data_IF_901240485961
#
_entry.id   IF_901240485961
#
_cell.length_a   1.000
_cell.length_b   1.000
_cell.length_c   1.000
_cell.angle_alpha   90.00
_cell.angle_beta   90.00
_cell.angle_gamma   90.00
#
_symmetry.space_group_name_H-M   'P 1'
#
loop_
_entity.id
_entity.type
_entity.pdbx_description
1 polymer ?
#
# COMPACT_ATOMS: atom_id res chain seq x y z
N UNK A 1 -10.52 14.49 1.69
CA UNK A 1 -10.66 13.05 1.12
C UNK A 1 -9.59 13.33 -0.45
N UNK A 2 -8.74 12.99 0.06
CA UNK A 2 -7.41 12.25 -0.78
C UNK A 2 -7.64 11.31 -1.52
N UNK A 3 -8.09 11.47 -2.36
CA UNK A 3 -8.20 10.09 -3.59
C UNK A 3 -6.87 9.38 -3.72
N UNK A 4 -6.27 8.24 -3.07
CA UNK A 4 -5.18 7.78 -3.21
C UNK A 4 -5.29 6.70 -4.58
N UNK A 5 -5.69 7.23 -5.81
CA UNK A 5 -5.77 6.26 -6.55
C UNK A 5 -4.40 5.98 -7.64
N UNK A 6 -4.34 5.11 -8.36
CA UNK A 6 -2.65 4.73 -9.29
C UNK A 6 -3.51 4.58 -10.87
N UNK A 7 -3.11 4.48 -11.92
CA UNK A 7 -2.83 4.25 -13.18
C UNK A 7 -2.12 3.23 -13.20
N UNK A 8 -2.53 1.76 -14.03
CA UNK A 8 -1.79 1.20 -14.10
C UNK A 8 -1.66 -0.26 -15.57
N UNK A 9 -0.88 0.21 -16.30
CA UNK A 9 -1.49 -0.37 -17.96
C UNK A 9 -2.60 0.48 -18.41
N UNK A 10 -2.85 1.78 -18.15
CA UNK A 10 -4.24 2.63 -18.68
C UNK A 10 -5.33 2.42 -17.74
N UNK A 11 -5.36 1.58 -17.27
CA UNK A 11 -6.65 1.38 -15.89
C UNK A 11 -6.76 2.17 -14.73
N UNK A 12 -7.61 2.56 -14.30
CA UNK A 12 -7.43 3.17 -13.25
C UNK A 12 -8.07 2.28 -11.86
N UNK A 13 -6.96 2.37 -10.60
CA UNK A 13 -7.53 1.62 -9.58
C UNK A 13 -7.86 2.56 -7.93
N UNK A 14 -8.64 2.19 -7.53
CA UNK A 14 -8.98 3.19 -6.24
C UNK A 14 -8.75 1.75 -4.71
N UNK A 15 -8.47 2.32 -3.85
CA UNK A 15 -8.67 1.51 -2.38
C UNK A 15 -10.63 2.15 -2.55
N UNK A 16 -11.45 1.23 -2.10
CA UNK A 16 -13.09 0.70 -1.94
C UNK A 16 -13.28 -0.32 -0.29
N UNK A 17 -14.26 0.52 0.18
CA UNK A 17 -14.97 -0.38 0.97
C UNK A 17 -16.50 -0.79 0.79
N UNK A 18 -17.13 -1.95 0.75
CA UNK A 18 -18.66 -1.70 0.92
C UNK A 18 -19.56 -1.65 2.00
N UNK A 19 -20.41 -2.08 2.08
CA UNK A 19 -21.40 -1.27 3.47
C UNK A 19 -21.65 -2.19 4.27
N UNK A 20 -20.41 -3.64 4.58
CA UNK A 20 -20.43 -4.42 5.30
C UNK A 20 -18.51 -4.51 5.90
N UNK A 21 -18.27 -3.01 5.55
CA UNK A 21 -16.65 -2.59 6.34
C UNK A 21 -15.64 -3.52 5.15
N UNK A 22 -16.06 -4.53 4.38
CA UNK A 22 -15.09 -5.36 3.58
C UNK A 22 -14.41 -4.16 2.28
N UNK A 23 -12.75 -4.24 2.93
CA UNK A 23 -12.18 -3.43 1.68
C UNK A 23 -11.67 -4.21 0.45
N UNK A 24 -11.70 -3.68 -0.82
CA UNK A 24 -11.65 -4.07 -1.87
C UNK A 24 -10.73 -3.22 -2.91
N UNK A 25 -10.16 -3.72 -4.25
CA UNK A 25 -9.90 -2.73 -5.07
C UNK A 25 -10.88 -2.82 -5.99
N UNK A 26 -11.53 -1.12 -6.42
CA UNK A 26 -12.02 -0.72 -7.50
C UNK A 26 -11.35 -0.80 -8.71
N UNK A 27 -11.51 -1.25 -9.71
CA UNK A 27 -10.60 -0.90 -10.82
C UNK A 27 -11.63 -0.24 -11.99
N UNK A 28 -10.93 0.71 -12.38
CA UNK A 28 -11.98 1.13 -13.81
C UNK A 28 -11.23 0.53 -15.26
N UNK A 29 -11.99 -0.37 -16.16
CA UNK A 29 -11.06 -0.73 -17.29
C UNK A 29 -11.59 -0.12 -18.20
N UNK A 30 -10.82 1.04 -18.68
CA UNK A 30 -10.85 1.95 -20.00
C UNK A 30 -11.28 1.38 -21.12
N UNK A 31 -10.85 -0.08 -21.33
CA UNK A 31 -11.17 -0.67 -22.78
C UNK A 31 -12.24 -1.51 -22.60
N UNK A 32 -12.92 -1.85 -21.68
CA UNK A 32 -14.33 -1.85 -21.38
C UNK A 32 -15.32 -1.13 -21.03
N UNK A 33 -14.94 0.01 -20.42
CA UNK A 33 -15.75 0.98 -20.19
C UNK A 33 -16.82 0.75 -18.87
N UNK A 34 -16.04 0.08 -17.97
CA UNK A 34 -16.45 -0.59 -16.72
C UNK A 34 -16.07 -0.93 -15.18
N UNK A 35 -16.68 -0.77 -14.27
CA UNK A 35 -15.79 -0.89 -13.48
C UNK A 35 -15.62 -2.63 -12.42
N UNK A 36 -14.64 -2.92 -12.26
CA UNK A 36 -14.68 -4.35 -11.36
C UNK A 36 -14.14 -4.12 -10.19
N UNK A 37 -15.05 -5.24 -9.65
CA UNK A 37 -14.34 -5.34 -8.09
C UNK A 37 -13.24 -6.11 -8.11
N UNK A 38 -11.82 -6.12 -7.17
CA UNK A 38 -11.06 -6.86 -7.34
C UNK A 38 -10.51 -7.31 -5.32
N UNK A 39 -10.48 -8.18 -5.44
CA UNK A 39 -9.34 -8.65 -4.11
C UNK A 39 -7.91 -7.99 -3.52
N UNK A 40 -8.32 -7.86 -2.28
CA UNK A 40 -7.17 -7.55 -1.64
C UNK A 40 -6.15 -8.48 -1.58
N UNK A 41 -4.80 -8.53 -1.51
CA UNK A 41 -4.53 -9.06 -0.77
C UNK A 41 -4.57 -9.82 0.35
N UNK A 42 -3.93 -11.09 1.20
CA UNK A 42 -4.40 -11.97 1.99
C UNK A 42 -4.05 -11.32 3.54
N UNK A 43 -4.26 -11.29 4.41
CA UNK A 43 -5.64 -11.03 4.93
C UNK A 43 -6.70 -10.22 3.89
N UNK A 44 -7.58 -9.83 3.97
CA UNK A 44 -8.36 -9.55 3.63
C UNK A 44 -9.50 -8.33 4.09
N UNK A 45 -9.24 -8.91 5.88
CA UNK A 45 -10.19 -8.06 6.84
C UNK A 45 -9.11 -7.18 7.87
N UNK A 46 -9.80 -6.44 8.58
CA UNK A 46 -8.81 -5.82 9.97
C UNK A 46 -7.48 -5.04 9.51
N UNK A 47 -7.88 -4.75 8.31
CA UNK A 47 -6.74 -3.72 7.82
C UNK A 47 -7.05 -2.25 8.09
N UNK A 48 -5.95 -1.27 8.93
CA UNK A 48 -6.57 -0.04 9.25
C UNK A 48 -6.21 0.48 8.53
N UNK A 49 -5.30 0.33 7.64
CA UNK A 49 -4.84 1.20 6.44
C UNK A 49 -4.09 0.27 5.45
N UNK A 50 -4.86 0.56 4.11
CA UNK A 50 -4.30 0.53 2.79
C UNK A 50 -3.80 1.61 1.97
N UNK A 51 -2.72 0.94 1.13
CA UNK A 51 -2.40 2.16 0.34
C UNK A 51 -1.79 1.76 -0.99
N UNK A 52 -2.57 2.31 -2.42
CA UNK A 52 -1.62 1.68 -3.43
C UNK A 52 -0.19 2.68 -4.41
N UNK A 53 0.25 2.07 -5.04
CA UNK A 53 1.71 2.58 -5.49
C UNK A 53 1.61 1.85 -6.91
N UNK A 54 2.13 1.92 -7.95
CA UNK A 54 2.84 1.40 -9.04
C UNK A 54 4.15 1.22 -9.34
N UNK A 55 4.95 0.06 -9.04
CA UNK A 55 6.22 -0.35 -9.55
C UNK A 55 6.12 -1.21 -10.71
N UNK A 56 7.00 -0.59 -11.95
CA UNK A 56 7.45 -1.38 -13.05
C UNK A 56 5.82 -2.32 -13.52
N UNK A 57 4.86 -1.48 -13.81
CA UNK A 57 3.41 -1.48 -13.92
C UNK A 57 2.77 -2.34 -13.77
N UNK A 58 2.88 -3.21 -12.43
CA UNK A 58 2.55 -4.07 -11.15
C UNK A 58 1.61 -3.13 -10.25
N UNK A 59 0.96 -3.34 -9.62
CA UNK A 59 0.05 -2.72 -8.61
C UNK A 59 0.52 -2.97 -7.04
N UNK A 60 1.03 -2.22 -6.45
CA UNK A 60 1.77 -2.59 -5.10
C UNK A 60 0.67 -2.22 -4.02
N UNK A 61 0.47 -2.94 -3.18
CA UNK A 61 -0.33 -2.35 -2.28
C UNK A 61 0.28 -2.75 -0.68
N UNK A 62 0.62 -1.82 0.13
CA UNK A 62 0.93 -1.16 1.72
C UNK A 62 -0.18 -1.89 2.03
N UNK A 63 0.10 -2.47 3.53
CA UNK A 63 -1.17 -3.04 4.82
C UNK A 63 -0.82 -2.53 5.75
N UNK A 64 -1.15 -1.89 6.86
CA UNK A 64 -1.06 -2.42 8.08
C UNK A 64 -2.52 -2.90 8.62
N UNK A 65 -2.51 -3.49 9.29
CA UNK A 65 -3.42 -4.66 10.40
C UNK A 65 -3.96 -4.34 11.66
N UNK A 66 -4.78 -3.33 11.76
CA UNK A 66 -5.48 -2.45 13.14
C UNK A 66 -4.74 -3.67 13.98
N UNK A 67 -3.80 -2.53 15.11
CA UNK A 67 -3.25 -3.08 16.45
C UNK A 67 -2.06 -3.73 16.06
N UNK A 68 -1.83 -4.47 15.12
CA UNK A 68 -0.60 -4.92 14.58
C UNK A 68 0.60 -3.39 14.41
N UNK A 69 1.72 -4.31 14.93
CA UNK A 69 3.34 -3.53 14.74
C UNK A 69 3.70 -3.97 13.57
N UNK A 70 3.22 -4.82 12.64
CA UNK A 70 3.46 -5.24 11.11
C UNK A 70 3.02 -4.46 9.84
N UNK A 71 4.24 -4.03 9.14
CA UNK A 71 3.12 -3.81 7.44
C UNK A 71 3.62 -4.41 6.83
N UNK A 72 3.15 -5.05 5.91
CA UNK A 72 3.43 -5.68 4.64
C UNK A 72 3.17 -4.87 3.57
N UNK A 73 4.21 -5.34 2.30
CA UNK A 73 3.88 -5.11 1.28
C UNK A 73 3.68 -6.06 0.00
N UNK A 74 2.82 -6.02 -0.49
CA UNK A 74 1.89 -6.99 -2.08
C UNK A 74 1.93 -5.93 -3.13
N UNK A 75 2.88 -7.25 -4.22
CA UNK A 75 2.76 -6.68 -5.32
C UNK A 75 1.52 -7.95 -6.23
N UNK A 76 0.66 -7.52 -7.86
CA UNK A 76 0.44 -8.53 -8.21
C UNK A 76 1.47 -9.38 -9.25
N UNK A 77 1.39 -10.48 -9.01
CA UNK A 77 2.08 -11.61 -10.03
C UNK A 77 1.84 -11.97 -11.41
N UNK A 78 0.24 -11.82 -11.26
CA UNK A 78 -0.61 -12.29 -12.68
C UNK A 78 -0.38 -11.08 -13.98
N UNK A 79 -0.36 -11.28 -15.10
CA UNK A 79 -0.61 -10.39 -15.81
C UNK A 79 -1.99 -9.65 -15.56
N UNK A 80 -2.36 -8.59 -15.44
CA UNK A 80 -3.84 -7.78 -14.73
C UNK A 80 -4.70 -7.44 -16.01
N UNK A 81 -5.03 -8.83 -16.67
CA UNK A 81 -5.81 -9.30 -18.13
C UNK A 81 -7.33 -8.77 -17.09
N UNK A 82 -7.41 -7.20 -17.57
CA UNK A 82 -8.86 -6.85 -16.95
C UNK A 82 -10.45 -7.77 -16.91
N UNK A 83 -10.27 -8.92 -17.87
CA UNK A 83 -11.20 -10.19 -17.58
C UNK A 83 -10.91 -10.87 -16.20
N UNK A 84 -10.36 -11.04 -14.97
CA UNK A 84 -10.04 -11.70 -14.31
C UNK A 84 -10.96 -10.90 -13.35
N UNK A 85 -11.54 -11.00 -12.02
CA UNK A 85 -11.82 -10.44 -10.75
C UNK A 85 -11.35 -10.72 -10.20
N UNK A 86 -9.92 -11.49 -10.23
CA UNK A 86 -9.01 -11.97 -9.00
C UNK A 86 -7.06 -11.60 -9.78
N UNK A 87 -6.78 -10.90 -8.64
CA UNK A 87 -5.29 -10.71 -8.75
C UNK A 87 -4.97 -11.46 -7.57
N UNK A 88 -3.72 -12.02 -8.55
CA UNK A 88 -2.33 -12.94 -8.11
C UNK A 88 -1.46 -11.78 -7.04
N UNK A 89 -1.26 -11.91 -5.59
CA UNK A 89 -0.31 -11.23 -4.94
C UNK A 89 1.19 -11.91 -4.44
N UNK A 90 2.07 -11.49 -4.51
CA UNK A 90 3.19 -11.74 -3.47
C UNK A 90 3.36 -10.97 -2.89
N UNK A 91 3.98 -11.42 -1.83
CA UNK A 91 4.35 -10.94 -0.28
C UNK A 91 5.70 -10.55 -1.29
N UNK A 92 5.63 -8.97 -0.98
CA UNK A 92 7.17 -8.34 -1.73
C UNK A 92 7.71 -8.39 -0.36
N UNK A 93 7.46 -7.50 0.78
CA UNK A 93 7.87 -7.32 1.93
C UNK A 93 7.28 -7.45 3.23
N UNK A 94 7.76 -7.85 4.49
CA UNK A 94 7.13 -7.23 5.72
C UNK A 94 7.90 -7.06 6.95
N UNK A 95 7.29 -5.84 7.53
CA UNK A 95 8.52 -5.48 8.67
C UNK A 95 7.48 -5.49 10.29
N UNK A 96 8.34 -5.25 11.02
CA UNK A 96 7.53 -5.57 12.62
C UNK A 96 8.53 -4.61 13.22
N UNK A 97 7.73 -3.09 13.60
CA UNK A 97 8.38 -2.13 14.00
C UNK A 97 8.45 -2.46 15.36
N UNK A 98 7.53 -3.55 16.41
CA UNK A 98 8.00 -3.74 17.85
C UNK A 98 6.40 -2.45 18.61
N UNK A 99 6.20 -1.99 18.04
CA UNK A 99 4.99 -0.96 18.40
C UNK A 99 3.66 -1.18 17.93
N UNK A 100 2.66 -0.97 17.70
CA UNK A 100 1.36 -0.27 16.85
C UNK A 100 1.67 0.92 16.11
N UNK A 101 1.38 0.65 14.63
CA UNK A 101 2.35 1.77 13.94
C UNK A 101 0.42 2.32 13.07
N UNK A 102 0.67 3.89 12.94
CA UNK A 102 -0.32 4.63 11.72
C UNK A 102 -0.26 4.85 11.05
N UNK A 103 -0.03 4.11 10.38
CA UNK A 103 0.78 4.83 9.10
C UNK A 103 -0.76 5.92 8.34
N UNK A 104 -0.04 7.13 8.19
CA UNK A 104 -1.13 7.87 7.76
C UNK A 104 -0.30 9.08 6.57
N UNK A 105 0.71 8.03 5.30
CA UNK A 105 1.19 8.90 4.51
C UNK A 105 1.21 7.70 2.93
N UNK A 106 1.61 8.14 2.31
CA UNK A 106 1.80 7.91 0.94
C UNK A 106 3.03 6.88 0.50
N UNK A 107 2.71 5.52 0.02
CA UNK A 107 3.84 4.45 -0.48
C UNK A 107 4.40 5.54 -1.42
N UNK A 108 6.00 5.63 -1.68
CA UNK A 108 6.23 6.02 -2.77
C UNK A 108 7.58 4.80 -3.07
N UNK A 109 7.24 3.90 -4.36
CA UNK A 109 8.05 2.95 -4.40
C UNK A 109 9.17 3.33 -5.87
N UNK A 110 10.25 3.32 -6.20
CA UNK A 110 10.71 3.83 -6.93
C UNK A 110 11.18 1.82 -7.75
N UNK A 111 11.77 1.91 -8.81
CA UNK A 111 11.90 0.76 -10.20
C UNK A 111 13.32 -0.16 -9.05
N UNK A 112 14.23 0.11 -8.34
CA UNK A 112 15.79 -0.02 -8.00
C UNK A 112 15.61 -0.02 -6.20
N UNK A 113 14.80 0.83 -5.96
CA UNK A 113 14.46 1.15 -4.53
C UNK A 113 12.78 0.94 -3.68
N UNK A 114 12.24 0.35 -2.70
CA UNK A 114 10.73 0.75 -2.16
C UNK A 114 11.38 1.71 -1.14
N UNK A 115 10.60 2.16 -1.08
CA UNK A 115 10.62 3.60 -0.05
C UNK A 115 9.24 3.53 0.52
N UNK A 116 9.15 3.41 1.68
CA UNK A 116 7.60 3.30 2.90
C UNK A 116 7.84 4.73 3.22
N UNK A 117 7.22 5.85 3.33
CA UNK A 117 7.05 7.06 4.29
C UNK A 117 5.67 6.77 4.70
N UNK A 118 6.30 7.08 6.44
CA UNK A 118 5.59 6.51 7.37
C UNK A 118 5.14 7.80 8.35
N UNK A 119 4.24 8.58 8.26
CA UNK A 119 4.01 9.64 9.04
C UNK A 119 3.17 9.88 10.37
N UNK A 120 3.11 8.56 10.80
CA UNK A 120 3.42 8.06 12.42
C UNK A 120 3.16 7.28 13.21
N UNK A 121 4.15 6.75 14.08
CA UNK A 121 4.23 6.06 14.66
C UNK A 121 3.51 6.60 16.02
N UNK A 122 2.46 5.42 16.72
CA UNK A 122 1.91 6.00 17.54
C UNK A 122 2.51 5.59 18.96
N UNK A 123 3.13 5.93 19.80
CA UNK A 123 3.65 5.53 21.02
C UNK A 123 5.26 6.08 21.45
N UNK A 124 5.82 7.26 20.52
CA UNK A 124 6.87 8.32 20.34
C UNK A 124 6.90 9.17 19.31
N UNK A 125 7.27 10.63 19.97
CA UNK A 125 7.26 11.71 18.59
C UNK A 125 8.40 10.80 17.43
N UNK A 126 7.70 10.76 16.63
CA UNK A 126 8.31 9.73 15.27
C UNK A 126 7.49 10.45 13.85
N UNK A 127 7.75 11.55 13.37
CA UNK A 127 7.62 11.63 12.07
C UNK A 127 8.50 11.64 11.24
N UNK A 128 8.68 10.48 10.32
CA UNK A 128 10.04 9.93 10.04
C UNK A 128 9.90 8.93 8.49
N UNK A 129 10.66 9.67 7.79
CA UNK A 129 10.70 8.61 6.25
C UNK A 129 11.43 7.15 6.40
N UNK A 130 10.80 6.43 6.19
CA UNK A 130 11.83 4.66 6.19
C UNK A 130 12.19 4.87 4.59
N UNK A 131 13.07 4.52 4.10
CA UNK A 131 13.74 4.29 2.99
C UNK A 131 14.48 2.50 3.20
N UNK A 132 13.62 1.70 2.19
CA UNK A 132 14.13 0.33 2.68
C UNK A 132 14.61 -0.22 1.11
N UNK A 133 16.09 -1.07 1.10
CA UNK A 133 16.65 -0.80 -0.23
C UNK A 133 16.42 -2.90 -0.30
N UNK A 134 16.51 -3.19 -1.80
CA UNK A 134 16.38 -4.54 -2.12
C UNK A 134 16.53 -5.67 -0.63
N UNK A 135 18.15 -5.31 -0.13
CA UNK A 135 18.56 -6.45 1.27
C UNK A 135 18.07 -6.00 2.49
N UNK A 136 16.49 -5.95 2.69
CA UNK A 136 16.34 -5.79 3.99
C UNK A 136 17.78 -4.60 4.60
N UNK A 137 18.50 -4.51 4.56
CA UNK A 137 19.60 -3.76 5.32
C UNK A 137 19.96 -2.43 5.80
N UNK A 138 19.11 -1.38 4.78
CA UNK A 138 19.09 -0.21 5.02
C UNK A 138 18.14 0.42 5.91
N UNK A 139 17.83 0.38 6.94
CA UNK A 139 16.98 1.34 7.65
C UNK A 139 17.72 2.66 8.02
N UNK A 140 16.83 3.56 7.39
CA UNK A 140 17.33 4.76 7.50
C UNK A 140 16.43 5.62 8.35
N UNK A 141 15.56 5.62 9.26
CA UNK A 141 15.27 6.81 10.11
C UNK A 141 15.66 8.42 9.92
N UNK A 142 14.96 8.71 8.76
CA UNK A 142 15.28 9.91 8.63
C UNK A 142 13.72 11.07 9.75
N UNK A 143 14.46 11.20 10.77
CA UNK A 143 13.57 12.40 11.58
C UNK A 143 13.34 13.38 11.03
N UNK A 144 12.01 14.31 11.08
CA UNK A 144 11.79 15.43 10.33
C UNK A 144 12.03 16.29 11.83
N UNK A 145 13.49 16.94 11.73
CA UNK A 145 13.56 18.13 12.84
C UNK A 145 12.77 19.53 11.89
N UNK A 146 11.59 19.82 13.02
CA UNK A 146 11.30 21.07 12.47
C UNK A 146 10.69 21.19 11.18
N UNK A 147 9.26 21.21 11.69
CA UNK A 147 8.13 22.17 10.74
C UNK A 147 7.25 22.48 12.28
N UNK A 148 7.53 23.41 12.55
CA UNK A 148 6.37 24.21 13.42
C UNK A 148 5.56 24.62 12.37
N UNK A 149 3.97 23.94 12.58
CA UNK A 149 2.90 24.57 11.85
C UNK A 149 2.93 26.15 11.81
#
# INVERSE_FOLDING_TARGET
MNSHGVNVKGNGYWNAYDDNYVDYILSFDFTGGRFIRLCLPPPSQGCMYTSLSVVREELLVLRCVKGSSKIEMWVTTNKMDTSASELSWSKSFAMNFGFPVIVYTSLLVDEDKKVVLCDKIVGGHLSGACTIGEEDKYYSEIAFEGMSI
#
